data_IF_447433898889
#
_entry.id   IF_447433898889
#
_cell.length_a   1.000
_cell.length_b   1.000
_cell.length_c   1.000
_cell.angle_alpha   90.00
_cell.angle_beta   90.00
_cell.angle_gamma   90.00
#
_symmetry.space_group_name_H-M   'P 1'
#
loop_
_entity.id
_entity.type
_entity.pdbx_description
1 polymer ?
#
# COMPACT_ATOMS: atom_id res chain seq x y z
N UNK A 1 -6.94 26.87 -22.79
CA UNK A 1 -6.77 26.91 -21.57
C UNK A 1 -8.01 25.67 -21.27
N UNK A 2 -7.62 24.95 -19.98
CA UNK A 2 -8.95 24.03 -19.94
C UNK A 2 -9.86 24.31 -19.16
N UNK A 3 -10.84 23.68 -19.31
CA UNK A 3 -12.40 24.74 -18.76
C UNK A 3 -12.17 23.83 -17.68
N UNK A 4 -13.09 24.25 -16.69
CA UNK A 4 -13.53 24.08 -15.37
C UNK A 4 -13.63 22.79 -15.50
N UNK A 5 -14.68 22.00 -16.22
CA UNK A 5 -15.15 20.82 -16.21
C UNK A 5 -13.66 19.88 -16.86
N UNK A 6 -12.76 19.74 -17.53
CA UNK A 6 -11.37 19.46 -17.65
C UNK A 6 -10.91 18.99 -16.37
N UNK A 7 -10.41 20.48 -16.34
CA UNK A 7 -9.88 20.61 -14.52
C UNK A 7 -10.58 19.49 -13.61
N UNK A 8 -11.97 18.69 -13.65
CA UNK A 8 -12.08 18.57 -12.77
C UNK A 8 -12.10 17.19 -13.29
N UNK A 9 -12.17 16.74 -14.44
CA UNK A 9 -12.16 15.22 -15.21
C UNK A 9 -10.36 14.85 -14.73
N UNK A 10 -9.52 15.58 -14.89
CA UNK A 10 -8.23 15.21 -14.78
C UNK A 10 -7.79 14.86 -13.38
N UNK A 11 -8.79 16.07 -12.35
CA UNK A 11 -8.34 15.38 -11.11
C UNK A 11 -8.57 14.16 -10.73
N UNK A 12 -9.94 13.90 -11.28
CA UNK A 12 -10.22 12.71 -11.00
C UNK A 12 -9.38 11.44 -11.26
N UNK A 13 -9.27 11.74 -12.81
CA UNK A 13 -8.51 10.76 -13.39
C UNK A 13 -6.82 10.27 -12.33
N UNK A 14 -5.85 12.16 -11.72
CA UNK A 14 -4.96 11.82 -11.09
C UNK A 14 -5.16 10.75 -9.45
N UNK A 15 -6.43 11.05 -8.97
CA UNK A 15 -6.47 10.31 -8.02
C UNK A 15 -7.30 9.05 -7.90
N UNK A 16 -7.51 8.61 -9.12
CA UNK A 16 -7.96 7.02 -9.35
C UNK A 16 -7.17 6.46 -9.75
N UNK A 17 -5.73 6.91 -10.30
CA UNK A 17 -4.66 6.12 -10.55
C UNK A 17 -3.57 6.34 -9.52
N UNK A 18 -3.69 7.28 -8.33
CA UNK A 18 -2.84 7.11 -6.61
C UNK A 18 -3.39 6.29 -6.34
N UNK A 19 -5.06 6.11 -6.57
CA UNK A 19 -5.64 5.13 -5.23
C UNK A 19 -5.49 3.58 -6.47
N UNK A 20 -5.08 3.59 -7.48
CA UNK A 20 -5.03 2.02 -8.19
C UNK A 20 -3.34 1.69 -7.49
N UNK A 21 -2.73 2.56 -7.40
CA UNK A 21 -0.98 2.46 -7.61
C UNK A 21 -0.93 1.79 -5.59
N UNK A 22 -1.76 2.51 -5.01
CA UNK A 22 -1.67 2.13 -3.38
C UNK A 22 -2.30 0.57 -3.31
N UNK A 23 -3.15 0.61 -3.78
CA UNK A 23 -4.03 -0.78 -3.63
C UNK A 23 -3.47 -1.65 -4.03
N UNK A 24 -2.38 -1.72 -5.60
CA UNK A 24 -1.42 -2.85 -5.99
C UNK A 24 -0.59 -3.23 -5.59
N UNK A 25 -0.05 -1.81 -4.67
CA UNK A 25 1.55 -2.26 -3.26
C UNK A 25 0.87 -2.89 -2.18
N UNK A 26 -0.37 -2.72 -1.68
CA UNK A 26 -1.33 -3.54 -0.43
C UNK A 26 -1.11 -4.79 -0.99
N UNK A 27 -1.77 -5.10 -2.20
CA UNK A 27 -2.15 -6.65 -2.85
C UNK A 27 -0.98 -7.00 -2.76
N UNK A 28 0.28 -6.54 -3.21
CA UNK A 28 2.00 -7.18 -3.31
C UNK A 28 2.24 -7.67 -2.03
N UNK A 29 2.02 -6.79 -0.56
CA UNK A 29 2.13 -6.89 0.41
C UNK A 29 2.18 -7.74 1.24
N UNK A 30 0.77 -7.77 1.01
CA UNK A 30 -0.10 -8.95 1.50
C UNK A 30 0.50 -10.63 1.10
N UNK A 31 0.70 -10.43 -0.55
CA UNK A 31 0.68 -11.43 -0.87
C UNK A 31 2.63 -12.12 -0.37
N UNK A 32 3.59 -11.07 -0.25
CA UNK A 32 4.95 -11.54 0.10
C UNK A 32 4.55 -12.10 1.53
N UNK A 33 4.01 -11.11 2.61
CA UNK A 33 4.11 -11.91 4.22
C UNK A 33 3.14 -12.86 4.23
N UNK A 34 2.43 -13.13 3.65
CA UNK A 34 1.40 -14.20 3.66
C UNK A 34 2.00 -15.56 3.19
N UNK A 35 3.07 -15.53 2.48
CA UNK A 35 4.15 -16.52 1.73
C UNK A 35 5.62 -16.75 2.65
N UNK A 36 5.82 -15.60 2.91
CA UNK A 36 7.01 -15.55 3.91
C UNK A 36 6.42 -15.88 5.61
N UNK A 37 5.52 -15.66 6.03
CA UNK A 37 5.19 -15.57 7.17
C UNK A 37 4.03 -16.40 7.66
N UNK A 38 3.21 -16.41 7.12
CA UNK A 38 1.58 -16.36 7.25
C UNK A 38 1.50 -14.79 7.60
N UNK A 39 -0.07 -14.57 7.24
CA UNK A 39 -0.66 -13.39 8.02
C UNK A 39 -2.45 -13.73 7.53
N UNK A 40 -3.02 -13.31 9.33
CA UNK A 40 -4.11 -12.83 9.91
C UNK A 40 -4.74 -11.84 9.19
N UNK A 41 -6.46 -12.11 9.24
CA UNK A 41 -7.31 -11.31 8.69
C UNK A 41 -7.07 -10.23 9.35
N UNK A 42 -6.79 -9.68 10.47
CA UNK A 42 -6.57 -8.31 11.32
C UNK A 42 -5.23 -7.72 10.60
N UNK A 43 -3.98 -8.71 10.28
CA UNK A 43 -3.09 -7.78 9.80
C UNK A 43 -3.49 -7.41 8.10
N UNK A 44 -3.76 -8.22 7.60
CA UNK A 44 -4.37 -7.97 6.45
C UNK A 44 -5.30 -6.89 6.21
N UNK A 45 -5.68 -6.34 7.13
CA UNK A 45 -6.66 -4.65 7.54
C UNK A 45 -5.95 -4.11 7.88
N UNK A 46 -4.61 -4.17 8.40
CA UNK A 46 -4.02 -2.80 8.71
C UNK A 46 -3.29 -2.20 7.10
N UNK A 47 -2.67 -3.52 6.85
CA UNK A 47 -2.16 -3.05 5.15
C UNK A 47 -3.17 -2.39 4.28
N UNK A 48 -4.23 -2.98 4.20
CA UNK A 48 -5.43 -2.25 3.44
C UNK A 48 -5.88 -0.86 3.90
N UNK A 49 -5.52 -0.09 5.51
CA UNK A 49 -5.28 0.63 5.71
C UNK A 49 -5.00 1.46 5.47
N UNK A 50 -3.30 1.10 5.11
CA UNK A 50 -2.47 2.25 4.90
C UNK A 50 -2.54 3.09 3.31
N UNK A 51 -2.68 4.27 3.60
CA UNK A 51 -2.42 5.25 2.19
C UNK A 51 -1.06 5.75 1.87
N UNK A 52 -0.35 5.71 2.90
CA UNK A 52 1.23 6.31 2.16
C UNK A 52 2.00 5.25 1.67
N UNK A 53 1.95 5.47 0.31
CA UNK A 53 2.98 4.82 -1.03
C UNK A 53 4.39 4.64 -0.54
N UNK A 54 4.54 5.68 0.43
CA UNK A 54 6.40 5.69 0.76
C UNK A 54 6.43 4.48 1.66
N UNK A 55 5.81 4.15 2.61
CA UNK A 55 5.85 3.38 4.00
C UNK A 55 5.11 1.96 3.22
N UNK A 56 4.51 1.69 2.43
CA UNK A 56 4.38 0.30 1.42
C UNK A 56 5.48 0.01 1.13
N UNK A 57 6.28 0.80 0.05
CA UNK A 57 7.59 0.86 -0.19
C UNK A 57 8.51 0.30 0.31
N UNK A 58 8.94 0.68 1.27
CA UNK A 58 9.47 0.53 2.49
C UNK A 58 9.62 -1.17 3.17
N UNK A 59 8.37 -0.84 3.13
CA UNK A 59 8.15 -2.13 4.40
C UNK A 59 8.17 -3.12 3.21
N UNK A 60 7.93 -3.42 1.25
CA UNK A 60 8.04 -4.45 0.70
C UNK A 60 9.57 -4.75 0.67
N UNK A 61 10.37 -3.54 0.89
CA UNK A 61 11.79 -3.78 0.92
C UNK A 61 12.42 -4.69 2.35
N UNK A 62 11.80 -4.32 3.15
CA UNK A 62 12.19 -4.63 4.34
C UNK A 62 11.70 -6.41 4.63
N UNK A 63 10.90 -6.63 4.14
CA UNK A 63 10.50 -7.93 4.39
C UNK A 63 11.27 -8.68 3.16
N UNK A 64 12.28 -8.64 2.91
CA UNK A 64 13.38 -9.39 2.47
C UNK A 64 14.29 -9.96 3.25
N UNK A 65 14.60 -8.91 4.48
CA UNK A 65 15.34 -9.52 5.30
C UNK A 65 14.94 -9.88 6.66
N UNK A 66 13.49 -9.08 6.91
CA UNK A 66 13.21 -9.01 7.78
C UNK A 66 12.89 -10.59 8.46
N UNK A 67 13.24 -10.90 10.02
CA UNK A 67 12.71 -12.34 10.47
C UNK A 67 11.59 -12.51 11.09
N UNK A 68 10.84 -11.72 11.55
CA UNK A 68 9.50 -11.72 11.33
C UNK A 68 7.94 -11.22 10.80
N UNK A 69 7.35 -10.99 10.50
CA UNK A 69 6.10 -10.48 9.99
C UNK A 69 5.89 -9.08 11.04
N UNK A 70 5.93 -8.65 12.15
CA UNK A 70 6.00 -7.55 13.36
C UNK A 70 7.22 -6.46 13.02
N UNK A 71 8.09 -6.66 12.71
CA UNK A 71 8.88 -6.16 12.21
C UNK A 71 8.69 -5.17 10.72
N UNK A 72 7.81 -5.72 10.16
CA UNK A 72 7.63 -4.84 8.82
C UNK A 72 6.24 -4.28 8.96
N UNK A 73 5.39 -4.89 10.00
CA UNK A 73 3.83 -4.31 9.99
C UNK A 73 4.39 -2.96 11.38
N UNK A 74 5.78 -3.15 11.89
CA UNK A 74 5.74 -1.64 12.55
C UNK A 74 5.87 -0.67 11.40
N UNK A 75 6.62 -0.47 10.25
CA UNK A 75 6.74 -0.13 9.86
C UNK A 75 5.78 1.12 9.13
N UNK A 76 3.86 0.17 9.42
CA UNK A 76 2.85 0.53 9.12
C UNK A 76 1.95 1.04 9.97
N UNK A 77 2.75 1.16 11.35
CA UNK A 77 1.59 1.90 12.34
C UNK A 77 2.11 2.67 13.63
N UNK A 78 3.38 3.36 12.57
CA UNK A 78 3.59 4.28 12.98
C UNK A 78 3.44 5.74 11.96
#
# INVERSE_FOLDING_TARGET
MPSFAEKLIQQGEERCKIEGKIKGKQDVLIKLLRRKFGLSSSDEKIIRSVTDEVKLDVAAEVILDAKSKDEVLKLLGQ
#
